data_IF_208726318655
#
_entry.id   IF_208726318655
#
_cell.length_a   1.000
_cell.length_b   1.000
_cell.length_c   1.000
_cell.angle_alpha   90.00
_cell.angle_beta   90.00
_cell.angle_gamma   90.00
#
_symmetry.space_group_name_H-M   'P 1'
#
loop_
_entity.id
_entity.type
_entity.pdbx_description
1 polymer ?
2 water ?
#
# COMPACT_ATOMS: atom_id res chain seq x y z
N UNK A 4 16.22 -24.48 -6.70
CA UNK A 4 14.84 -24.08 -6.50
C UNK A 4 14.60 -22.68 -7.04
N UNK A 5 15.48 -21.73 -6.70
CA UNK A 5 15.33 -20.38 -7.20
C UNK A 5 15.48 -20.33 -8.70
N UNK A 6 16.45 -21.09 -9.25
CA UNK A 6 16.66 -21.12 -10.68
C UNK A 6 15.51 -21.77 -11.42
N UNK A 7 14.74 -22.63 -10.73
CA UNK A 7 13.56 -23.26 -11.31
C UNK A 7 12.32 -22.40 -11.16
N UNK A 8 12.09 -21.85 -9.96
CA UNK A 8 10.87 -21.08 -9.74
C UNK A 8 10.92 -19.75 -10.47
N UNK A 9 12.11 -19.17 -10.66
CA UNK A 9 12.21 -17.94 -11.46
C UNK A 9 11.79 -18.21 -12.90
N UNK A 10 12.26 -19.33 -13.46
CA UNK A 10 11.88 -19.70 -14.82
C UNK A 10 10.39 -19.98 -14.91
N UNK A 11 9.84 -20.68 -13.91
CA UNK A 11 8.40 -20.95 -13.91
C UNK A 11 7.61 -19.64 -13.87
N UNK A 12 8.08 -18.68 -13.07
CA UNK A 12 7.39 -17.39 -12.98
C UNK A 12 7.43 -16.66 -14.32
N UNK A 13 8.62 -16.58 -14.93
CA UNK A 13 8.71 -15.91 -16.22
C UNK A 13 7.87 -16.62 -17.27
N UNK A 14 7.81 -17.95 -17.21
CA UNK A 14 7.00 -18.70 -18.16
C UNK A 14 5.51 -18.42 -17.98
N UNK A 15 5.03 -18.44 -16.74
CA UNK A 15 3.62 -18.16 -16.47
C UNK A 15 3.27 -16.73 -16.87
N UNK A 16 4.17 -15.78 -16.58
CA UNK A 16 3.85 -14.39 -16.89
C UNK A 16 3.86 -14.16 -18.39
N UNK A 17 4.82 -14.76 -19.10
CA UNK A 17 4.83 -14.65 -20.55
C UNK A 17 3.59 -15.30 -21.14
N UNK A 18 3.12 -16.38 -20.53
CA UNK A 18 1.88 -17.01 -20.96
C UNK A 18 0.70 -16.06 -20.78
N UNK A 19 0.66 -15.33 -19.67
CA UNK A 19 -0.47 -14.42 -19.42
C UNK A 19 -0.52 -13.32 -20.48
N UNK A 20 0.65 -12.80 -20.87
CA UNK A 20 0.73 -11.81 -21.92
C UNK A 20 0.17 -10.44 -21.60
N UNK A 21 -0.43 -10.26 -20.43
CA UNK A 21 -0.97 -8.95 -20.09
C UNK A 21 0.14 -7.94 -19.90
N UNK A 22 -0.11 -6.65 -20.16
CA UNK A 22 0.91 -5.62 -19.90
C UNK A 22 1.35 -5.56 -18.45
N UNK A 23 0.51 -6.00 -17.52
CA UNK A 23 0.93 -6.07 -16.13
C UNK A 23 1.94 -7.18 -15.90
N UNK A 24 1.81 -8.28 -16.63
CA UNK A 24 2.74 -9.39 -16.47
C UNK A 24 4.14 -9.00 -16.94
N UNK A 25 4.23 -8.23 -18.02
CA UNK A 25 5.52 -7.79 -18.54
C UNK A 25 6.29 -7.00 -17.49
N UNK A 26 5.60 -6.06 -16.85
CA UNK A 26 6.17 -5.26 -15.75
C UNK A 26 6.64 -6.30 -14.71
N UNK A 27 5.75 -7.24 -14.42
CA UNK A 27 6.04 -8.31 -13.47
C UNK A 27 7.31 -9.03 -13.90
N UNK A 28 7.36 -9.38 -15.20
CA UNK A 28 8.56 -9.99 -15.76
C UNK A 28 9.77 -9.13 -15.47
N UNK A 29 9.68 -7.84 -15.79
CA UNK A 29 10.79 -6.93 -15.48
C UNK A 29 11.05 -6.90 -13.99
N UNK A 30 9.98 -6.91 -13.19
CA UNK A 30 10.14 -6.92 -11.74
C UNK A 30 10.90 -8.15 -11.27
N UNK A 31 10.80 -9.25 -12.02
CA UNK A 31 11.54 -10.45 -11.67
C UNK A 31 12.97 -10.33 -12.15
N UNK A 32 13.19 -9.74 -13.31
CA UNK A 32 14.54 -9.68 -13.86
C UNK A 32 15.45 -8.78 -13.04
N UNK A 33 14.88 -7.74 -12.40
CA UNK A 33 15.66 -6.81 -11.59
C UNK A 33 15.64 -7.15 -10.10
N UNK A 34 14.91 -8.19 -9.69
CA UNK A 34 14.86 -8.63 -8.29
C UNK A 34 14.49 -7.48 -7.36
N UNK A 35 13.38 -6.83 -7.68
CA UNK A 35 12.88 -5.69 -6.92
C UNK A 35 11.71 -6.16 -6.06
N UNK A 36 11.94 -6.27 -4.75
CA UNK A 36 10.91 -6.79 -3.85
C UNK A 36 9.63 -5.98 -3.95
N UNK A 37 9.76 -4.65 -3.90
CA UNK A 37 8.58 -3.78 -3.95
C UNK A 37 7.85 -3.93 -5.27
N UNK A 38 8.59 -4.02 -6.37
CA UNK A 38 7.95 -4.20 -7.67
C UNK A 38 7.24 -5.54 -7.75
N UNK A 39 7.84 -6.59 -7.19
CA UNK A 39 7.18 -7.91 -7.16
C UNK A 39 5.89 -7.83 -6.36
N UNK A 40 5.93 -7.16 -5.20
CA UNK A 40 4.75 -7.04 -4.36
C UNK A 40 3.65 -6.29 -5.10
N UNK A 41 4.00 -5.17 -5.74
CA UNK A 41 3.02 -4.37 -6.48
C UNK A 41 2.43 -5.18 -7.62
N UNK A 42 3.27 -5.91 -8.37
CA UNK A 42 2.77 -6.70 -9.48
C UNK A 42 1.84 -7.81 -9.00
N UNK A 43 2.19 -8.45 -7.88
CA UNK A 43 1.33 -9.50 -7.35
C UNK A 43 -0.01 -8.93 -6.92
N UNK A 44 0.01 -7.79 -6.22
CA UNK A 44 -1.23 -7.16 -5.78
C UNK A 44 -2.10 -6.75 -6.96
N UNK A 45 -1.46 -6.27 -8.03
CA UNK A 45 -2.25 -5.84 -9.19
C UNK A 45 -2.83 -7.04 -9.92
N UNK A 46 -2.04 -8.09 -10.13
CA UNK A 46 -2.55 -9.28 -10.79
C UNK A 46 -3.65 -9.93 -9.97
N UNK A 47 -3.58 -9.80 -8.63
CA UNK A 47 -4.66 -10.29 -7.79
C UNK A 47 -5.91 -9.45 -7.93
N UNK A 48 -5.76 -8.12 -8.01
CA UNK A 48 -6.89 -7.22 -8.11
C UNK A 48 -7.47 -7.14 -9.52
N UNK A 49 -6.85 -7.79 -10.50
CA UNK A 49 -7.39 -7.81 -11.86
C UNK A 49 -7.93 -9.17 -12.28
N UNK A 50 -7.61 -10.24 -11.54
CA UNK A 50 -8.14 -11.57 -11.83
C UNK A 50 -7.11 -12.60 -12.23
N UNK A 51 -5.85 -12.23 -12.42
CA UNK A 51 -4.81 -13.20 -12.76
C UNK A 51 -4.29 -13.75 -11.44
N UNK A 52 -4.88 -14.87 -11.01
CA UNK A 52 -4.48 -15.46 -9.74
C UNK A 52 -3.17 -16.22 -9.85
N UNK A 53 -2.95 -16.91 -10.97
CA UNK A 53 -1.74 -17.70 -11.12
C UNK A 53 -0.49 -16.82 -11.13
N UNK A 54 -0.55 -15.68 -11.81
CA UNK A 54 0.62 -14.81 -11.84
C UNK A 54 0.99 -14.30 -10.46
N UNK A 55 -0.01 -13.85 -9.71
CA UNK A 55 0.24 -13.39 -8.35
C UNK A 55 0.78 -14.54 -7.48
N UNK A 56 0.25 -15.74 -7.69
CA UNK A 56 0.71 -16.90 -6.92
C UNK A 56 2.18 -17.19 -7.19
N UNK A 57 2.58 -17.22 -8.46
CA UNK A 57 3.97 -17.56 -8.76
C UNK A 57 4.89 -16.42 -8.33
N UNK A 58 4.44 -15.17 -8.38
CA UNK A 58 5.24 -14.09 -7.84
C UNK A 58 5.45 -14.26 -6.34
N UNK A 59 4.39 -14.70 -5.65
CA UNK A 59 4.52 -15.01 -4.23
C UNK A 59 5.52 -16.12 -3.98
N UNK A 60 5.47 -17.18 -4.80
CA UNK A 60 6.43 -18.27 -4.65
C UNK A 60 7.86 -17.78 -4.85
N UNK A 61 8.10 -17.04 -5.94
CA UNK A 61 9.45 -16.57 -6.21
C UNK A 61 9.94 -15.61 -5.15
N UNK A 62 9.05 -14.80 -4.58
CA UNK A 62 9.47 -13.89 -3.52
C UNK A 62 9.80 -14.64 -2.23
N UNK A 63 8.97 -15.63 -1.87
CA UNK A 63 9.21 -16.38 -0.65
C UNK A 63 10.48 -17.22 -0.75
N UNK A 64 10.74 -17.79 -1.92
CA UNK A 64 11.95 -18.58 -2.09
C UNK A 64 13.19 -17.68 -2.09
N UNK A 65 13.07 -16.48 -2.64
CA UNK A 65 14.20 -15.56 -2.68
C UNK A 65 14.52 -15.02 -1.29
N UNK B 4 25.47 6.20 -13.00
CA UNK B 4 24.49 5.26 -13.53
C UNK B 4 23.07 5.81 -13.42
N UNK B 5 22.71 6.27 -12.21
CA UNK B 5 21.37 6.80 -12.01
C UNK B 5 21.17 8.08 -12.81
N UNK B 6 22.19 8.93 -12.89
CA UNK B 6 22.09 10.19 -13.62
C UNK B 6 21.95 9.99 -15.11
N UNK B 7 22.31 8.82 -15.63
CA UNK B 7 22.13 8.55 -17.06
C UNK B 7 20.72 8.05 -17.37
N UNK B 8 20.24 7.07 -16.61
CA UNK B 8 18.92 6.49 -16.87
C UNK B 8 17.82 7.47 -16.47
N UNK B 9 18.10 8.34 -15.50
CA UNK B 9 17.13 9.33 -15.05
C UNK B 9 16.69 10.25 -16.19
N UNK B 10 17.61 10.63 -17.07
CA UNK B 10 17.24 11.56 -18.14
C UNK B 10 16.19 10.96 -19.07
N UNK B 11 16.41 9.73 -19.55
CA UNK B 11 15.40 9.11 -20.39
C UNK B 11 14.12 8.86 -19.60
N UNK B 12 14.24 8.50 -18.31
CA UNK B 12 13.03 8.27 -17.52
C UNK B 12 12.17 9.52 -17.44
N UNK B 13 12.79 10.67 -17.13
CA UNK B 13 12.04 11.92 -17.08
C UNK B 13 11.50 12.29 -18.45
N UNK B 14 12.25 11.99 -19.53
CA UNK B 14 11.76 12.30 -20.87
C UNK B 14 10.50 11.51 -21.17
N UNK B 15 10.51 10.21 -20.86
CA UNK B 15 9.33 9.37 -21.05
C UNK B 15 8.17 9.88 -20.21
N UNK B 16 8.46 10.30 -18.98
CA UNK B 16 7.39 10.73 -18.08
C UNK B 16 6.76 12.03 -18.58
N UNK B 17 7.59 12.98 -19.02
CA UNK B 17 7.06 14.20 -19.61
C UNK B 17 6.29 13.91 -20.88
N UNK B 18 6.74 12.91 -21.65
CA UNK B 18 6.01 12.49 -22.84
C UNK B 18 4.62 12.01 -22.48
N UNK B 19 4.48 11.33 -21.34
CA UNK B 19 3.15 10.83 -20.95
C UNK B 19 2.19 11.98 -20.73
N UNK B 20 2.65 13.05 -20.09
CA UNK B 20 1.88 14.25 -19.90
C UNK B 20 0.68 14.15 -18.99
N UNK B 21 0.33 12.96 -18.50
CA UNK B 21 -0.81 12.86 -17.60
C UNK B 21 -0.49 13.53 -16.26
N UNK B 22 -1.51 14.06 -15.57
CA UNK B 22 -1.26 14.66 -14.25
C UNK B 22 -0.59 13.69 -13.28
N UNK B 23 -0.79 12.38 -13.46
CA UNK B 23 -0.08 11.42 -12.64
C UNK B 23 1.40 11.38 -13.01
N UNK B 24 1.71 11.55 -14.29
CA UNK B 24 3.10 11.56 -14.72
C UNK B 24 3.84 12.79 -14.20
N UNK B 25 3.15 13.94 -14.17
CA UNK B 25 3.74 15.17 -13.67
C UNK B 25 4.18 15.00 -12.22
N UNK B 26 3.43 14.21 -11.46
CA UNK B 26 3.79 13.90 -10.07
C UNK B 26 5.06 13.02 -10.16
N UNK B 27 4.99 12.02 -11.03
CA UNK B 27 6.08 11.06 -11.22
C UNK B 27 7.42 11.76 -11.47
N UNK B 28 7.41 12.71 -12.42
CA UNK B 28 8.62 13.50 -12.69
C UNK B 28 9.13 14.13 -11.41
N UNK B 29 8.23 14.79 -10.66
CA UNK B 29 8.62 15.37 -9.38
C UNK B 29 9.15 14.31 -8.44
N UNK B 30 8.53 13.13 -8.44
CA UNK B 30 9.04 12.05 -7.61
C UNK B 30 10.42 11.60 -8.05
N UNK B 31 10.71 11.71 -9.35
CA UNK B 31 12.01 11.27 -9.85
C UNK B 31 13.08 12.33 -9.61
N UNK B 32 12.75 13.59 -9.84
CA UNK B 32 13.75 14.65 -9.75
C UNK B 32 14.22 14.87 -8.32
N UNK B 33 13.36 14.59 -7.34
CA UNK B 33 13.69 14.79 -5.94
C UNK B 33 14.27 13.53 -5.29
N UNK B 34 14.34 12.42 -6.04
CA UNK B 34 14.94 11.18 -5.57
C UNK B 34 14.29 10.69 -4.28
N UNK B 35 12.97 10.57 -4.30
CA UNK B 35 12.19 10.11 -3.16
C UNK B 35 11.74 8.68 -3.45
N UNK B 36 12.36 7.71 -2.78
CA UNK B 36 12.08 6.31 -3.05
C UNK B 36 10.60 5.97 -2.86
N UNK B 37 10.01 6.39 -1.73
CA UNK B 37 8.62 6.09 -1.48
C UNK B 37 7.72 6.76 -2.51
N UNK B 38 8.02 8.00 -2.87
CA UNK B 38 7.22 8.69 -3.88
C UNK B 38 7.34 8.01 -5.23
N UNK B 39 8.53 7.53 -5.58
CA UNK B 39 8.70 6.79 -6.83
C UNK B 39 7.87 5.51 -6.80
N UNK B 40 7.87 4.81 -5.66
CA UNK B 40 7.07 3.58 -5.55
C UNK B 40 5.59 3.88 -5.72
N UNK B 41 5.10 4.92 -5.05
CA UNK B 41 3.68 5.27 -5.15
C UNK B 41 3.33 5.68 -6.57
N UNK B 42 4.19 6.49 -7.20
CA UNK B 42 3.92 6.93 -8.56
C UNK B 42 3.94 5.76 -9.54
N UNK B 43 4.88 4.83 -9.35
CA UNK B 43 4.94 3.66 -10.22
C UNK B 43 3.69 2.80 -10.06
N UNK B 44 3.28 2.56 -8.82
CA UNK B 44 2.07 1.76 -8.59
C UNK B 44 0.85 2.42 -9.21
N UNK B 45 0.76 3.76 -9.10
CA UNK B 45 -0.41 4.43 -9.64
C UNK B 45 -0.39 4.43 -11.17
N UNK B 46 0.78 4.68 -11.78
CA UNK B 46 0.87 4.65 -13.22
C UNK B 46 0.58 3.26 -13.78
N UNK B 47 0.93 2.21 -13.03
CA UNK B 47 0.63 0.86 -13.48
C UNK B 47 -0.87 0.56 -13.40
N UNK B 48 -1.52 0.99 -12.32
CA UNK B 48 -2.92 0.70 -12.11
C UNK B 48 -3.86 1.62 -12.89
N UNK B 49 -3.32 2.55 -13.68
CA UNK B 49 -4.15 3.40 -14.54
C UNK B 49 -4.01 3.05 -16.01
N UNK B 50 -3.01 2.25 -16.38
CA UNK B 50 -2.83 1.82 -17.76
C UNK B 50 -1.55 2.31 -18.38
N UNK B 51 -0.78 3.15 -17.70
CA UNK B 51 0.50 3.64 -18.22
C UNK B 51 1.60 2.67 -17.81
N UNK B 52 1.87 1.68 -18.66
CA UNK B 52 2.99 0.78 -18.42
C UNK B 52 4.31 1.46 -18.77
N UNK B 53 4.28 2.38 -19.72
CA UNK B 53 5.48 3.07 -20.15
C UNK B 53 6.14 3.79 -18.99
N UNK B 54 5.35 4.50 -18.18
CA UNK B 54 5.90 5.17 -17.01
C UNK B 54 6.39 4.22 -15.94
N UNK B 55 5.61 3.18 -15.64
CA UNK B 55 6.01 2.22 -14.61
C UNK B 55 7.31 1.53 -14.96
N UNK B 56 7.51 1.21 -16.24
CA UNK B 56 8.74 0.54 -16.65
C UNK B 56 9.96 1.40 -16.38
N UNK B 57 9.90 2.69 -16.77
CA UNK B 57 11.06 3.54 -16.58
C UNK B 57 11.27 3.86 -15.11
N UNK B 58 10.20 3.96 -14.33
CA UNK B 58 10.37 4.15 -12.89
C UNK B 58 11.02 2.92 -12.25
N UNK B 59 10.62 1.72 -12.67
CA UNK B 59 11.26 0.52 -12.16
C UNK B 59 12.72 0.47 -12.55
N UNK B 60 13.05 0.81 -13.80
CA UNK B 60 14.44 0.80 -14.24
C UNK B 60 15.28 1.77 -13.42
N UNK B 61 14.81 3.02 -13.29
CA UNK B 61 15.57 4.01 -12.56
C UNK B 61 15.67 3.67 -11.07
N UNK B 62 14.62 3.06 -10.51
CA UNK B 62 14.66 2.67 -9.11
C UNK B 62 15.64 1.53 -8.88
N UNK B 63 15.69 0.56 -9.81
CA UNK B 63 16.65 -0.52 -9.69
C UNK B 63 18.08 0.00 -9.85
N UNK B 64 18.27 1.02 -10.70
CA UNK B 64 19.60 1.60 -10.83
C UNK B 64 19.97 2.35 -9.55
N UNK B 65 18.98 2.98 -8.90
CA UNK B 65 19.27 3.66 -7.64
C UNK B 65 19.59 2.67 -6.54
N UNK B 66 18.90 1.52 -6.53
CA UNK B 66 19.12 0.52 -5.50
C UNK B 66 20.52 -0.07 -5.60
N UNK B 67 20.93 -0.46 -6.81
CA UNK B 67 22.24 -1.05 -7.01
C UNK B 67 23.27 0.04 -7.28
N UNK C 4 13.56 25.85 9.79
CA UNK C 4 13.52 25.37 8.42
C UNK C 4 12.21 24.63 8.17
N UNK C 5 11.91 23.68 9.05
CA UNK C 5 10.68 22.90 8.94
C UNK C 5 9.45 23.75 9.21
N UNK C 6 9.56 24.72 10.12
CA UNK C 6 8.41 25.51 10.54
C UNK C 6 7.82 26.33 9.40
N UNK C 7 8.57 26.58 8.33
CA UNK C 7 8.02 27.29 7.17
C UNK C 7 7.30 26.34 6.22
N UNK C 8 7.90 25.18 5.92
CA UNK C 8 7.26 24.27 4.98
C UNK C 8 6.03 23.62 5.61
N UNK C 9 6.04 23.43 6.93
CA UNK C 9 4.85 22.91 7.59
C UNK C 9 3.68 23.86 7.44
N UNK C 10 3.94 25.17 7.61
CA UNK C 10 2.90 26.18 7.44
C UNK C 10 2.41 26.20 6.00
N UNK C 11 3.34 26.12 5.05
CA UNK C 11 2.95 26.10 3.65
C UNK C 11 2.06 24.90 3.35
N UNK C 12 2.42 23.73 3.87
CA UNK C 12 1.63 22.52 3.62
C UNK C 12 0.24 22.62 4.23
N UNK C 13 0.17 23.04 5.50
CA UNK C 13 -1.13 23.13 6.15
C UNK C 13 -2.02 24.16 5.47
N UNK C 14 -1.44 25.27 5.02
CA UNK C 14 -2.24 26.29 4.33
C UNK C 14 -2.75 25.78 3.00
N UNK C 15 -1.87 25.16 2.20
CA UNK C 15 -2.28 24.65 0.89
C UNK C 15 -3.35 23.58 1.04
N UNK C 16 -3.20 22.69 2.02
CA UNK C 16 -4.16 21.60 2.17
C UNK C 16 -5.50 22.10 2.71
N UNK C 17 -5.47 23.00 3.69
CA UNK C 17 -6.70 23.57 4.22
C UNK C 17 -7.45 24.36 3.15
N UNK C 18 -6.73 25.00 2.23
CA UNK C 18 -7.38 25.71 1.14
C UNK C 18 -8.22 24.77 0.28
N UNK C 19 -7.73 23.55 0.05
CA UNK C 19 -8.43 22.61 -0.82
C UNK C 19 -9.80 22.23 -0.26
N UNK C 20 -9.87 22.03 1.05
CA UNK C 20 -11.14 21.71 1.69
C UNK C 20 -11.70 20.34 1.39
N UNK C 21 -11.06 19.54 0.53
CA UNK C 21 -11.56 18.20 0.26
C UNK C 21 -11.38 17.32 1.50
N UNK C 22 -12.25 16.33 1.68
CA UNK C 22 -12.06 15.41 2.81
C UNK C 22 -10.74 14.67 2.78
N UNK C 23 -10.15 14.51 1.60
CA UNK C 23 -8.80 13.93 1.52
C UNK C 23 -7.76 14.92 2.02
N UNK C 24 -7.95 16.21 1.74
CA UNK C 24 -7.01 17.22 2.21
C UNK C 24 -7.09 17.39 3.71
N UNK C 25 -8.30 17.31 4.26
CA UNK C 25 -8.51 17.44 5.71
C UNK C 25 -7.75 16.35 6.46
N UNK C 26 -7.67 15.16 5.88
CA UNK C 26 -6.90 14.06 6.49
C UNK C 26 -5.42 14.47 6.37
N UNK C 27 -5.05 14.92 5.17
CA UNK C 27 -3.68 15.32 4.86
C UNK C 27 -3.12 16.29 5.90
N UNK C 28 -3.93 17.32 6.21
CA UNK C 28 -3.55 18.30 7.23
C UNK C 28 -3.15 17.60 8.53
N UNK C 29 -4.02 16.69 9.00
CA UNK C 29 -3.70 15.93 10.20
C UNK C 29 -2.41 15.14 10.04
N UNK C 30 -2.23 14.51 8.88
CA UNK C 30 -1.01 13.75 8.63
C UNK C 30 0.21 14.64 8.70
N UNK C 31 0.04 15.92 8.37
CA UNK C 31 1.15 16.85 8.45
C UNK C 31 1.36 17.30 9.88
N UNK C 32 0.27 17.50 10.63
CA UNK C 32 0.42 18.09 11.96
C UNK C 32 1.12 17.15 12.93
N UNK C 33 0.90 15.84 12.81
CA UNK C 33 1.52 14.88 13.72
C UNK C 33 2.80 14.28 13.16
N UNK C 34 3.19 14.63 11.93
CA UNK C 34 4.42 14.12 11.32
C UNK C 34 4.41 12.60 11.32
N UNK C 35 3.35 12.03 10.75
CA UNK C 35 3.14 10.59 10.71
C UNK C 35 3.49 10.08 9.30
N UNK C 36 4.62 9.39 9.19
CA UNK C 36 5.12 8.97 7.89
C UNK C 36 4.10 8.13 7.13
N UNK C 37 3.52 7.13 7.81
CA UNK C 37 2.52 6.28 7.17
C UNK C 37 1.28 7.07 6.78
N UNK C 38 0.82 7.95 7.68
CA UNK C 38 -0.35 8.76 7.36
C UNK C 38 -0.06 9.71 6.22
N UNK C 39 1.14 10.27 6.18
CA UNK C 39 1.53 11.16 5.08
C UNK C 39 1.54 10.39 3.76
N UNK C 40 2.09 9.17 3.78
CA UNK C 40 2.10 8.35 2.56
C UNK C 40 0.68 8.03 2.09
N UNK C 41 -0.19 7.65 3.02
CA UNK C 41 -1.57 7.32 2.67
C UNK C 41 -2.27 8.56 2.10
N UNK C 42 -2.07 9.71 2.75
CA UNK C 42 -2.70 10.94 2.28
C UNK C 42 -2.20 11.34 0.90
N UNK C 43 -0.90 11.20 0.65
CA UNK C 43 -0.36 11.54 -0.66
C UNK C 43 -0.92 10.62 -1.74
N UNK C 44 -0.94 9.31 -1.47
CA UNK C 44 -1.47 8.38 -2.45
C UNK C 44 -2.95 8.65 -2.70
N UNK C 45 -3.70 9.02 -1.67
CA UNK C 45 -5.13 9.27 -1.86
C UNK C 45 -5.37 10.56 -2.64
N UNK C 46 -4.64 11.62 -2.32
CA UNK C 46 -4.78 12.85 -3.10
C UNK C 46 -4.37 12.64 -4.54
N UNK C 47 -3.39 11.76 -4.78
CA UNK C 47 -3.02 11.42 -6.15
C UNK C 47 -4.13 10.62 -6.82
N UNK C 48 -4.75 9.70 -6.09
CA UNK C 48 -5.81 8.87 -6.64
C UNK C 48 -7.15 9.59 -6.71
N UNK C 49 -7.23 10.83 -6.24
CA UNK C 49 -8.46 11.60 -6.33
C UNK C 49 -8.38 12.77 -7.31
N UNK C 50 -7.18 13.19 -7.71
CA UNK C 50 -7.06 14.26 -8.68
C UNK C 50 -6.44 15.54 -8.16
N UNK C 51 -6.12 15.62 -6.87
CA UNK C 51 -5.56 16.83 -6.28
C UNK C 51 -4.06 16.88 -6.55
N UNK C 52 -3.67 17.58 -7.60
CA UNK C 52 -2.26 17.68 -7.94
C UNK C 52 -1.52 18.60 -6.97
N UNK C 53 -2.19 19.69 -6.54
CA UNK C 53 -1.53 20.62 -5.62
C UNK C 53 -1.25 19.96 -4.28
N UNK C 54 -2.22 19.21 -3.76
CA UNK C 54 -2.02 18.54 -2.48
C UNK C 54 -0.92 17.49 -2.55
N UNK C 55 -0.93 16.69 -3.61
CA UNK C 55 0.10 15.67 -3.77
C UNK C 55 1.48 16.32 -3.91
N UNK C 56 1.56 17.42 -4.67
CA UNK C 56 2.84 18.09 -4.87
C UNK C 56 3.38 18.66 -3.56
N UNK C 57 2.51 19.34 -2.80
CA UNK C 57 2.98 19.95 -1.56
C UNK C 57 3.30 18.88 -0.51
N UNK C 58 2.57 17.75 -0.52
CA UNK C 58 2.93 16.66 0.37
C UNK C 58 4.29 16.07 0.02
N UNK C 59 4.57 15.92 -1.28
CA UNK C 59 5.89 15.45 -1.70
C UNK C 59 6.98 16.44 -1.27
N UNK C 60 6.74 17.73 -1.45
CA UNK C 60 7.72 18.74 -1.05
C UNK C 60 7.99 18.69 0.45
N UNK C 61 6.93 18.69 1.26
CA UNK C 61 7.11 18.67 2.71
C UNK C 61 7.74 17.36 3.17
N UNK C 62 7.42 16.25 2.52
CA UNK C 62 8.03 14.98 2.91
C UNK C 62 9.51 14.95 2.56
N UNK C 63 9.87 15.50 1.39
CA UNK C 63 11.27 15.55 1.01
C UNK C 63 12.06 16.45 1.96
N UNK C 64 11.43 17.53 2.43
CA UNK C 64 12.10 18.39 3.40
C UNK C 64 12.23 17.69 4.75
N UNK C 65 11.20 16.98 5.15
CA UNK C 65 11.21 16.33 6.45
C UNK C 65 12.23 15.22 6.54
N UNK C 66 12.38 14.46 5.47
CA UNK C 66 13.30 13.32 5.45
C UNK C 66 14.72 13.64 5.83
N UNK C 67 15.06 14.91 5.92
CA UNK C 67 16.44 15.26 6.17
C UNK C 67 16.62 16.35 7.19
N UNK C 68 17.41 16.09 8.21
CA UNK C 68 17.70 17.14 9.16
C UNK C 68 16.45 17.87 9.61
N UNK D 4 -1.88 7.57 28.62
CA UNK D 4 -2.21 8.32 27.41
C UNK D 4 -2.84 7.41 26.36
N UNK D 5 -2.18 6.27 26.10
CA UNK D 5 -2.69 5.34 25.10
C UNK D 5 -4.01 4.72 25.54
N UNK D 6 -4.11 4.34 26.83
CA UNK D 6 -5.33 3.76 27.36
C UNK D 6 -6.47 4.75 27.38
N UNK D 7 -6.16 6.05 27.29
CA UNK D 7 -7.18 7.08 27.24
C UNK D 7 -7.72 7.23 25.82
N UNK D 8 -6.82 7.29 24.84
CA UNK D 8 -7.23 7.49 23.45
C UNK D 8 -7.89 6.24 22.89
N UNK D 9 -7.55 5.06 23.43
CA UNK D 9 -8.18 3.83 22.97
C UNK D 9 -9.69 3.86 23.14
N UNK D 10 -10.18 4.36 24.28
CA UNK D 10 -11.61 4.37 24.52
C UNK D 10 -12.35 5.26 23.52
N UNK D 11 -11.85 6.49 23.30
CA UNK D 11 -12.48 7.36 22.32
C UNK D 11 -12.42 6.77 20.92
N UNK D 12 -11.30 6.16 20.57
CA UNK D 12 -11.18 5.57 19.23
C UNK D 12 -12.17 4.43 19.04
N UNK D 13 -12.23 3.52 20.02
CA UNK D 13 -13.15 2.40 19.94
C UNK D 13 -14.60 2.87 19.91
N UNK D 14 -14.93 3.91 20.68
CA UNK D 14 -16.30 4.42 20.67
C UNK D 14 -16.66 5.01 19.31
N UNK D 15 -15.78 5.86 18.77
CA UNK D 15 -16.06 6.49 17.49
C UNK D 15 -16.18 5.44 16.39
N UNK D 16 -15.31 4.43 16.41
CA UNK D 16 -15.36 3.42 15.36
C UNK D 16 -16.59 2.52 15.50
N UNK D 17 -16.94 2.14 16.73
CA UNK D 17 -18.13 1.34 16.96
C UNK D 17 -19.39 2.07 16.54
N UNK D 18 -19.42 3.39 16.71
CA UNK D 18 -20.58 4.16 16.29
C UNK D 18 -20.85 4.02 14.80
N UNK D 19 -19.80 3.95 13.99
CA UNK D 19 -19.98 3.89 12.54
C UNK D 19 -20.75 2.64 12.14
N UNK D 20 -20.45 1.51 12.78
CA UNK D 20 -21.14 0.27 12.49
C UNK D 20 -20.85 -0.33 11.14
N UNK D 21 -20.07 0.34 10.30
CA UNK D 21 -19.73 -0.19 8.99
C UNK D 21 -18.85 -1.43 9.13
N UNK D 22 -18.92 -2.37 8.18
CA UNK D 22 -18.03 -3.53 8.23
C UNK D 22 -16.56 -3.16 8.23
N UNK D 23 -16.21 -1.99 7.70
CA UNK D 23 -14.85 -1.49 7.82
C UNK D 23 -14.55 -1.05 9.25
N UNK D 24 -15.56 -0.50 9.94
CA UNK D 24 -15.35 -0.09 11.32
C UNK D 24 -15.18 -1.29 12.25
N UNK D 25 -15.93 -2.37 12.01
CA UNK D 25 -15.81 -3.59 12.81
C UNK D 25 -14.39 -4.14 12.73
N UNK D 26 -13.77 -3.95 11.57
CA UNK D 26 -12.40 -4.35 11.37
C UNK D 26 -11.55 -3.35 12.18
N UNK D 27 -11.82 -2.06 11.96
CA UNK D 27 -11.07 -0.99 12.61
C UNK D 27 -11.01 -1.17 14.13
N UNK D 28 -12.17 -1.39 14.75
CA UNK D 28 -12.21 -1.67 16.19
C UNK D 28 -11.27 -2.81 16.53
N UNK D 29 -11.39 -3.91 15.78
CA UNK D 29 -10.52 -5.06 16.01
C UNK D 29 -9.05 -4.68 15.84
N UNK D 30 -8.76 -3.82 14.87
CA UNK D 30 -7.38 -3.36 14.68
C UNK D 30 -6.88 -2.58 15.89
N UNK D 31 -7.77 -1.87 16.59
CA UNK D 31 -7.32 -1.07 17.73
C UNK D 31 -7.17 -1.94 18.97
N UNK D 32 -8.11 -2.85 19.21
CA UNK D 32 -8.08 -3.61 20.46
C UNK D 32 -6.88 -4.53 20.52
N UNK D 33 -6.41 -5.01 19.36
CA UNK D 33 -5.27 -5.91 19.29
C UNK D 33 -3.96 -5.16 19.04
N UNK D 34 -4.01 -3.84 18.89
CA UNK D 34 -2.82 -3.00 18.73
C UNK D 34 -1.97 -3.47 17.55
N UNK D 35 -2.60 -3.60 16.39
CA UNK D 35 -1.94 -4.05 15.16
C UNK D 35 -1.73 -2.85 14.26
N UNK D 36 -0.49 -2.40 14.15
CA UNK D 36 -0.17 -1.19 13.38
C UNK D 36 -0.61 -1.32 11.93
N UNK D 37 -0.24 -2.44 11.29
CA UNK D 37 -0.58 -2.63 9.88
C UNK D 37 -2.09 -2.67 9.67
N UNK D 38 -2.81 -3.33 10.57
CA UNK D 38 -4.26 -3.39 10.45
C UNK D 38 -4.87 -1.99 10.61
N UNK D 39 -4.34 -1.20 11.54
CA UNK D 39 -4.83 0.18 11.70
C UNK D 39 -4.58 0.98 10.43
N UNK D 40 -3.39 0.84 9.84
CA UNK D 40 -3.07 1.57 8.62
C UNK D 40 -4.00 1.17 7.48
N UNK D 41 -4.23 -0.13 7.30
CA UNK D 41 -5.12 -0.60 6.24
C UNK D 41 -6.54 -0.09 6.48
N UNK D 42 -6.99 -0.16 7.74
CA UNK D 42 -8.35 0.29 8.05
C UNK D 42 -8.50 1.77 7.78
N UNK D 43 -7.50 2.57 8.14
CA UNK D 43 -7.57 4.01 7.89
C UNK D 43 -7.60 4.31 6.40
N UNK D 44 -6.71 3.68 5.62
CA UNK D 44 -6.69 3.94 4.19
C UNK D 44 -8.00 3.51 3.53
N UNK D 45 -8.60 2.42 4.00
CA UNK D 45 -9.85 1.95 3.42
C UNK D 45 -11.02 2.84 3.82
N UNK D 46 -11.05 3.27 5.09
CA UNK D 46 -12.09 4.18 5.56
C UNK D 46 -12.01 5.52 4.85
N UNK D 47 -10.81 5.92 4.40
CA UNK D 47 -10.72 7.16 3.63
C UNK D 47 -11.38 7.02 2.27
N UNK D 48 -11.15 5.89 1.59
CA UNK D 48 -11.75 5.67 0.28
C UNK D 48 -13.18 5.17 0.37
N UNK D 49 -13.71 4.99 1.58
CA UNK D 49 -15.11 4.59 1.74
C UNK D 49 -15.99 5.74 2.23
N UNK D 50 -15.42 6.84 2.72
CA UNK D 50 -16.19 8.00 3.11
C UNK D 50 -16.20 8.32 4.58
N UNK D 51 -15.63 7.46 5.42
CA UNK D 51 -15.59 7.70 6.87
C UNK D 51 -14.32 8.49 7.19
N UNK D 52 -14.44 9.82 7.23
CA UNK D 52 -13.29 10.64 7.55
C UNK D 52 -13.00 10.65 9.05
N UNK D 53 -14.05 10.61 9.88
CA UNK D 53 -13.86 10.63 11.32
C UNK D 53 -13.10 9.38 11.78
N UNK D 54 -13.44 8.23 11.20
CA UNK D 54 -12.75 7.01 11.56
C UNK D 54 -11.28 7.05 11.20
N UNK D 55 -10.97 7.53 9.99
CA UNK D 55 -9.57 7.63 9.59
C UNK D 55 -8.80 8.60 10.48
N UNK D 56 -9.42 9.74 10.83
CA UNK D 56 -8.74 10.71 11.68
C UNK D 56 -8.47 10.15 13.06
N UNK D 57 -9.48 9.50 13.66
CA UNK D 57 -9.29 8.96 15.01
C UNK D 57 -8.32 7.78 14.99
N UNK D 58 -8.29 7.01 13.90
CA UNK D 58 -7.29 5.96 13.77
C UNK D 58 -5.89 6.55 13.70
N UNK D 59 -5.74 7.67 12.98
CA UNK D 59 -4.47 8.37 12.94
C UNK D 59 -4.05 8.85 14.32
N UNK D 60 -5.00 9.43 15.07
CA UNK D 60 -4.68 9.89 16.43
C UNK D 60 -4.20 8.74 17.29
N UNK D 61 -4.97 7.64 17.31
CA UNK D 61 -4.60 6.51 18.16
C UNK D 61 -3.29 5.89 17.71
N UNK D 62 -3.00 5.87 16.41
CA UNK D 62 -1.74 5.31 15.95
C UNK D 62 -0.57 6.21 16.32
N UNK D 63 -0.77 7.53 16.24
CA UNK D 63 0.31 8.43 16.62
C UNK D 63 0.63 8.29 18.09
N UNK D 64 -0.40 8.06 18.91
CA UNK D 64 -0.14 7.78 20.32
C UNK D 64 0.49 6.40 20.46
N UNK D 65 0.10 5.45 19.61
CA UNK D 65 0.59 4.08 19.68
C UNK D 65 2.06 3.95 19.32
N UNK D 66 2.58 4.84 18.46
CA UNK D 66 3.99 4.75 18.09
C UNK D 66 4.93 4.86 19.28
N UNK D 67 4.49 5.51 20.36
CA UNK D 67 5.32 5.71 21.54
C UNK D 67 4.63 5.20 22.79
N UNK E 3 -0.24 -25.91 19.69
CA UNK E 3 -0.11 -24.61 20.32
C UNK E 3 -1.05 -23.59 19.71
N UNK E 4 -0.83 -22.31 20.03
CA UNK E 4 -1.73 -21.26 19.54
C UNK E 4 -1.65 -21.12 18.02
N UNK E 5 -0.43 -20.98 17.48
CA UNK E 5 -0.29 -20.78 16.05
C UNK E 5 -0.69 -22.03 15.27
N UNK E 6 -0.32 -23.21 15.76
CA UNK E 6 -0.63 -24.45 15.04
C UNK E 6 -2.13 -24.74 15.01
N UNK E 7 -2.89 -24.18 15.94
CA UNK E 7 -4.35 -24.29 15.99
C UNK E 7 -5.03 -23.21 15.15
N UNK E 8 -4.55 -21.97 15.29
CA UNK E 8 -5.18 -20.86 14.58
C UNK E 8 -4.89 -20.95 13.08
N UNK E 9 -3.76 -21.54 12.69
CA UNK E 9 -3.49 -21.74 11.28
C UNK E 9 -4.54 -22.64 10.65
N UNK E 10 -4.87 -23.74 11.34
CA UNK E 10 -5.88 -24.66 10.85
C UNK E 10 -7.25 -24.00 10.82
N UNK E 11 -7.60 -23.27 11.88
CA UNK E 11 -8.88 -22.58 11.91
C UNK E 11 -8.99 -21.56 10.78
N UNK E 12 -7.91 -20.81 10.53
CA UNK E 12 -7.91 -19.81 9.46
C UNK E 12 -8.08 -20.46 8.10
N UNK E 13 -7.32 -21.52 7.84
CA UNK E 13 -7.44 -22.21 6.55
C UNK E 13 -8.84 -22.80 6.38
N UNK E 14 -9.45 -23.28 7.47
CA UNK E 14 -10.80 -23.82 7.37
C UNK E 14 -11.80 -22.73 6.97
N UNK E 15 -11.72 -21.56 7.62
CA UNK E 15 -12.63 -20.48 7.26
C UNK E 15 -12.38 -20.01 5.81
N UNK E 16 -11.10 -19.94 5.41
CA UNK E 16 -10.78 -19.38 4.09
C UNK E 16 -11.16 -20.34 2.96
N UNK E 17 -10.94 -21.64 3.14
CA UNK E 17 -11.26 -22.59 2.08
C UNK E 17 -12.75 -22.59 1.73
N UNK E 18 -13.61 -22.39 2.72
CA UNK E 18 -15.05 -22.33 2.47
C UNK E 18 -15.41 -21.23 1.49
N UNK E 19 -14.71 -20.09 1.58
CA UNK E 19 -15.06 -18.93 0.74
C UNK E 19 -14.90 -19.26 -0.74
N UNK E 20 -13.84 -19.99 -1.08
CA UNK E 20 -13.62 -20.38 -2.46
C UNK E 20 -13.26 -19.25 -3.40
N UNK E 21 -13.27 -18.01 -2.93
CA UNK E 21 -12.94 -16.87 -3.78
C UNK E 21 -11.48 -16.94 -4.20
N UNK E 22 -11.15 -16.41 -5.39
CA UNK E 22 -9.73 -16.35 -5.77
C UNK E 22 -8.90 -15.56 -4.78
N UNK E 23 -9.51 -14.63 -4.06
CA UNK E 23 -8.78 -13.93 -3.01
C UNK E 23 -8.50 -14.86 -1.83
N UNK E 24 -9.46 -15.74 -1.51
CA UNK E 24 -9.20 -16.70 -0.45
C UNK E 24 -8.15 -17.71 -0.89
N UNK E 25 -8.18 -18.10 -2.16
CA UNK E 25 -7.19 -19.00 -2.73
C UNK E 25 -5.80 -18.39 -2.61
N UNK E 26 -5.72 -17.06 -2.63
CA UNK E 26 -4.44 -16.38 -2.46
C UNK E 26 -4.18 -16.43 -0.93
N UNK E 27 -5.21 -16.07 -0.17
CA UNK E 27 -5.11 -16.01 1.29
C UNK E 27 -4.55 -17.29 1.90
N UNK E 28 -5.11 -18.44 1.52
CA UNK E 28 -4.58 -19.72 1.99
C UNK E 28 -3.09 -19.82 1.68
N UNK E 29 -2.70 -19.52 0.44
CA UNK E 29 -1.28 -19.52 0.10
C UNK E 29 -0.53 -18.51 0.95
N UNK E 30 -1.12 -17.34 1.20
CA UNK E 30 -0.47 -16.38 2.08
C UNK E 30 -0.32 -16.92 3.50
N UNK E 31 -1.26 -17.76 3.94
CA UNK E 31 -1.17 -18.29 5.30
C UNK E 31 -0.21 -19.47 5.35
N UNK E 32 -0.30 -20.39 4.38
CA UNK E 32 0.48 -21.61 4.45
C UNK E 32 1.97 -21.34 4.27
N UNK E 33 2.32 -20.33 3.49
CA UNK E 33 3.71 -20.00 3.22
C UNK E 33 4.24 -18.93 4.17
N UNK E 34 3.39 -18.42 5.07
CA UNK E 34 3.77 -17.45 6.10
C UNK E 34 4.41 -16.20 5.50
N UNK E 35 3.70 -15.59 4.56
CA UNK E 35 4.18 -14.37 3.89
C UNK E 35 3.45 -13.18 4.47
N UNK E 36 4.16 -12.37 5.26
CA UNK E 36 3.53 -11.24 5.94
C UNK E 36 2.90 -10.29 4.93
N UNK E 37 3.64 -9.95 3.87
CA UNK E 37 3.13 -9.02 2.86
C UNK E 37 1.93 -9.59 2.14
N UNK E 38 1.98 -10.87 1.77
CA UNK E 38 0.85 -11.50 1.10
C UNK E 38 -0.35 -11.56 2.02
N UNK E 39 -0.12 -11.80 3.31
CA UNK E 39 -1.21 -11.80 4.28
C UNK E 39 -1.86 -10.43 4.35
N UNK E 40 -1.05 -9.36 4.35
CA UNK E 40 -1.60 -8.01 4.37
C UNK E 40 -2.42 -7.74 3.11
N UNK E 41 -1.89 -8.11 1.95
CA UNK E 41 -2.59 -7.87 0.69
C UNK E 41 -3.91 -8.63 0.66
N UNK E 42 -3.89 -9.90 1.08
CA UNK E 42 -5.11 -10.70 1.07
C UNK E 42 -6.13 -10.15 2.05
N UNK E 43 -5.68 -9.71 3.23
CA UNK E 43 -6.61 -9.17 4.21
C UNK E 43 -7.27 -7.90 3.69
N UNK E 44 -6.48 -6.97 3.15
CA UNK E 44 -7.07 -5.74 2.63
C UNK E 44 -7.99 -6.03 1.46
N UNK E 45 -7.66 -7.01 0.61
CA UNK E 45 -8.53 -7.29 -0.53
C UNK E 45 -9.86 -7.89 -0.08
N UNK E 46 -9.82 -8.86 0.85
CA UNK E 46 -11.07 -9.41 1.36
C UNK E 46 -11.88 -8.37 2.12
N UNK E 47 -11.21 -7.40 2.75
CA UNK E 47 -11.95 -6.32 3.40
C UNK E 47 -12.59 -5.39 2.36
N UNK E 48 -11.87 -5.14 1.26
CA UNK E 48 -12.35 -4.25 0.21
C UNK E 48 -13.34 -4.92 -0.74
N UNK E 49 -13.58 -6.22 -0.61
CA UNK E 49 -14.60 -6.88 -1.43
C UNK E 49 -15.83 -7.27 -0.62
N UNK E 50 -15.78 -7.24 0.70
CA UNK E 50 -16.93 -7.54 1.53
C UNK E 50 -16.80 -8.77 2.40
N UNK E 51 -15.74 -9.55 2.31
CA UNK E 51 -15.58 -10.75 3.13
C UNK E 51 -15.01 -10.34 4.48
N UNK E 52 -15.91 -10.12 5.44
CA UNK E 52 -15.47 -9.74 6.78
C UNK E 52 -14.91 -10.93 7.55
N UNK E 53 -15.47 -12.13 7.36
CA UNK E 53 -14.98 -13.30 8.07
C UNK E 53 -13.55 -13.63 7.67
N UNK E 54 -13.25 -13.62 6.37
CA UNK E 54 -11.91 -13.94 5.92
C UNK E 54 -10.89 -12.92 6.39
N UNK E 55 -11.20 -11.63 6.23
CA UNK E 55 -10.29 -10.59 6.69
C UNK E 55 -10.09 -10.63 8.19
N UNK E 56 -11.17 -10.90 8.94
CA UNK E 56 -11.07 -10.98 10.39
C UNK E 56 -10.17 -12.13 10.82
N UNK E 57 -10.38 -13.31 10.25
CA UNK E 57 -9.59 -14.46 10.67
C UNK E 57 -8.15 -14.31 10.21
N UNK E 58 -7.92 -13.64 9.08
CA UNK E 58 -6.56 -13.32 8.67
C UNK E 58 -5.91 -12.36 9.67
N UNK E 59 -6.69 -11.41 10.18
CA UNK E 59 -6.18 -10.52 11.22
C UNK E 59 -5.80 -11.28 12.48
N UNK E 60 -6.64 -12.23 12.91
CA UNK E 60 -6.29 -13.03 14.08
C UNK E 60 -5.00 -13.81 13.85
N UNK E 61 -4.90 -14.50 12.71
CA UNK E 61 -3.71 -15.30 12.46
C UNK E 61 -2.47 -14.43 12.34
N UNK E 62 -2.61 -13.24 11.77
CA UNK E 62 -1.45 -12.36 11.68
C UNK E 62 -1.04 -11.85 13.04
N UNK E 63 -2.00 -11.52 13.88
CA UNK E 63 -1.67 -10.99 15.20
C UNK E 63 -1.03 -12.05 16.09
N UNK E 64 -1.48 -13.30 16.00
CA UNK E 64 -0.82 -14.36 16.77
C UNK E 64 0.53 -14.69 16.17
N UNK E 65 0.64 -14.67 14.84
CA UNK E 65 1.91 -14.97 14.20
C UNK E 65 2.93 -13.87 14.48
N UNK E 66 2.48 -12.61 14.43
CA UNK E 66 3.35 -11.49 14.75
C UNK E 66 3.71 -11.43 16.23
N UNK E 67 3.04 -12.21 17.08
CA UNK E 67 3.32 -12.23 18.51
C UNK E 67 3.93 -13.57 18.93
#
# INVERSE_FOLDING_TARGET
MGGELEKVKAEALAVLAAIGSPAAKXAVEAVERDHFSAIEIAARFLLEIGDEEGSRVLLEYSDVLRKHHHHHH
MGGELEKVKAEALAVLAAIGSPAAKXAVEAVERDHFSAIEIAARFLLEIGDEEGSRVLLEYSDVLRKHHHHHH
MGGELEKVKAEALAVLAAIGSPAAKXAVEAVERDHFSAIEIAARFLLEIGDEEGSRVLLEYSDVLRKHHHHHH
MGGELEKVKAEALAVLAAIGSPAAKXAVEAVERDHFSAIEIAARFLLEIGDEEGSRVLLEYSDVLRKHHHHHH
MGGELEKVKAEALAVLAAIGSPAAKXAVEAVERDHFSAIEIAARFLLEIGDEEGSRVLLEYSDVLRKHHHHHH
#
